data_IF_301821146581
#
_entry.id   IF_301821146581
#
_cell.length_a   1.000
_cell.length_b   1.000
_cell.length_c   1.000
_cell.angle_alpha   90.00
_cell.angle_beta   90.00
_cell.angle_gamma   90.00
#
_symmetry.space_group_name_H-M   'P 1'
#
loop_
_entity.id
_entity.type
_entity.pdbx_description
1 polymer ?
#
# COMPACT_ATOMS: atom_id res chain seq x y z
N UNK A 1 34.03 -11.69 -1.37
CA UNK A 1 33.12 -12.32 -1.19
C UNK A 1 32.66 -12.07 0.39
N UNK A 2 31.26 -11.52 -0.03
CA UNK A 2 30.49 -11.35 1.82
C UNK A 2 30.24 -12.97 2.10
N UNK A 3 30.73 -13.23 3.47
CA UNK A 3 30.03 -14.53 4.15
C UNK A 3 28.88 -15.13 4.45
N UNK A 4 28.57 -15.68 3.92
CA UNK A 4 27.62 -16.22 3.89
C UNK A 4 26.45 -16.11 5.21
N UNK A 5 26.84 -15.87 6.10
CA UNK A 5 26.29 -15.34 7.53
C UNK A 5 25.77 -13.94 7.21
N UNK A 6 26.76 -13.16 6.93
CA UNK A 6 26.13 -11.47 6.38
C UNK A 6 25.17 -11.70 5.43
N UNK A 7 25.24 -12.52 4.06
CA UNK A 7 24.37 -12.40 3.11
C UNK A 7 22.86 -12.79 4.22
N UNK A 8 22.99 -13.74 4.65
CA UNK A 8 21.70 -13.86 5.58
C UNK A 8 21.01 -12.70 6.07
N UNK A 9 21.78 -12.03 7.15
CA UNK A 9 21.64 -11.06 7.89
C UNK A 9 20.86 -9.70 7.08
N UNK A 10 21.55 -9.58 5.97
CA UNK A 10 21.39 -8.76 5.12
C UNK A 10 19.61 -8.93 4.22
N UNK A 11 19.36 -10.35 4.02
CA UNK A 11 18.40 -10.24 3.54
C UNK A 11 17.11 -10.24 4.59
N UNK A 12 17.96 -10.56 5.74
CA UNK A 12 16.51 -10.81 6.90
C UNK A 12 16.40 -8.98 6.72
N UNK A 13 17.07 -8.15 7.38
CA UNK A 13 17.16 -7.31 7.06
C UNK A 13 16.18 -6.10 6.50
N UNK A 14 16.20 -6.33 4.84
CA UNK A 14 15.80 -6.32 3.88
C UNK A 14 14.68 -6.53 3.56
N UNK A 15 14.28 -7.99 4.02
CA UNK A 15 12.84 -8.13 4.48
C UNK A 15 12.08 -7.66 5.29
N UNK A 16 12.56 -7.37 6.29
CA UNK A 16 11.98 -6.46 7.20
C UNK A 16 11.77 -5.23 6.88
N UNK A 17 12.56 -4.65 6.02
CA UNK A 17 12.22 -3.31 5.68
C UNK A 17 11.11 -3.45 4.84
N UNK A 18 11.47 -3.84 3.91
CA UNK A 18 9.99 -4.07 2.66
C UNK A 18 8.33 -4.24 3.48
N UNK A 19 8.36 -5.19 4.54
CA UNK A 19 7.45 -4.92 5.41
C UNK A 19 7.14 -4.04 6.39
N UNK A 20 8.01 -3.29 7.04
CA UNK A 20 7.81 -2.26 7.56
C UNK A 20 7.29 -0.83 6.60
N UNK A 21 8.20 -0.63 5.52
CA UNK A 21 7.79 0.28 4.25
C UNK A 21 6.00 -0.35 3.76
N UNK A 22 5.29 -1.95 3.84
CA UNK A 22 4.12 -1.87 3.36
C UNK A 22 2.98 -1.78 4.41
N UNK A 23 3.60 -1.98 5.52
CA UNK A 23 2.87 -1.60 7.09
C UNK A 23 2.53 0.07 6.93
N UNK A 24 3.51 0.30 6.65
CA UNK A 24 3.27 2.53 6.49
C UNK A 24 2.16 2.74 5.38
N UNK A 25 2.24 2.12 4.30
CA UNK A 25 1.10 2.51 3.11
C UNK A 25 0.01 1.83 3.85
N UNK A 26 -0.39 0.79 4.27
CA UNK A 26 -1.32 0.24 4.92
C UNK A 26 -1.98 1.46 6.16
N UNK A 27 -1.29 1.73 6.87
CA UNK A 27 -1.48 3.04 7.49
C UNK A 27 -2.43 4.42 7.09
N UNK A 28 -1.38 4.98 5.51
CA UNK A 28 -1.99 5.68 5.24
C UNK A 28 -2.98 5.85 4.32
N UNK A 29 -3.26 4.37 3.86
CA UNK A 29 -4.44 4.63 3.14
C UNK A 29 -5.62 4.22 3.82
N UNK A 30 -5.80 3.34 5.05
CA UNK A 30 -6.38 3.72 6.53
C UNK A 30 -7.10 4.80 6.58
N UNK A 31 -6.23 6.02 6.83
CA UNK A 31 -6.26 6.77 7.32
C UNK A 31 -7.29 7.92 6.44
N UNK A 32 -6.30 8.02 5.23
CA UNK A 32 -7.06 8.82 4.11
C UNK A 32 -8.01 8.34 3.59
N UNK A 33 -8.84 7.08 3.85
CA UNK A 33 -9.68 6.36 3.05
C UNK A 33 -10.85 6.58 4.13
N UNK A 34 -10.77 6.61 5.49
CA UNK A 34 -11.43 6.70 6.63
C UNK A 34 -11.70 8.35 6.65
N UNK A 35 -10.93 9.76 6.19
CA UNK A 35 -11.51 10.66 6.34
C UNK A 35 -12.16 10.98 4.99
N UNK A 36 -11.98 10.88 3.77
CA UNK A 36 -12.66 10.19 2.36
C UNK A 36 -14.26 10.09 2.84
N UNK A 37 -14.02 9.04 3.30
CA UNK A 37 -15.83 8.33 3.62
C UNK A 37 -16.32 9.51 4.28
N UNK A 38 -15.30 9.48 5.53
CA UNK A 38 -16.32 10.71 6.47
C UNK A 38 -16.48 11.65 5.68
N UNK A 39 -16.00 12.65 4.82
CA UNK A 39 -16.15 13.85 3.77
C UNK A 39 -17.52 13.07 3.13
N UNK A 40 -17.36 12.22 2.71
CA UNK A 40 -18.01 11.96 1.56
C UNK A 40 -19.71 11.72 2.46
N UNK A 41 -19.50 10.92 3.10
CA UNK A 41 -21.06 10.69 3.71
C UNK A 41 -21.43 11.47 4.75
N UNK A 42 -20.56 12.53 5.77
CA UNK A 42 -21.25 13.76 6.33
C UNK A 42 -21.55 14.70 5.65
N UNK A 43 -21.04 15.22 4.63
CA UNK A 43 -20.83 16.80 3.94
C UNK A 43 -21.15 16.41 2.43
N UNK A 44 -20.63 16.09 1.68
CA UNK A 44 -20.97 15.97 0.07
C UNK A 44 -21.96 15.41 -0.18
N UNK A 45 -22.87 14.07 0.26
CA UNK A 45 -23.88 13.28 -0.45
C UNK A 45 -24.88 14.26 0.13
N UNK A 46 -25.00 14.78 1.76
CA UNK A 46 -26.14 15.48 2.54
C UNK A 46 -26.15 16.73 1.51
N UNK A 47 -25.08 17.87 1.29
CA UNK A 47 -25.07 18.81 0.24
C UNK A 47 -25.82 18.45 -1.10
N UNK A 48 -25.47 17.65 -2.01
CA UNK A 48 -25.90 17.16 -3.08
C UNK A 48 -27.40 16.80 -3.07
N UNK A 49 -27.91 16.02 -2.29
CA UNK A 49 -28.97 15.78 -2.13
C UNK A 49 -29.89 17.44 -1.79
N UNK A 50 -29.35 18.02 -0.66
CA UNK A 50 -30.06 19.28 -0.62
C UNK A 50 -30.48 20.27 -1.43
N UNK A 51 -29.39 19.83 -2.54
CA UNK A 51 -28.97 20.64 -3.86
C UNK A 51 -30.21 20.40 -5.10
N UNK A 52 -31.16 19.14 -4.55
CA UNK A 52 -32.10 18.09 -5.75
C UNK A 52 -31.20 17.55 -6.28
N UNK A 53 -30.01 16.62 -6.55
CA UNK A 53 -29.33 16.01 -7.19
C UNK A 53 -28.86 14.94 -6.08
N UNK A 54 -28.19 13.86 -6.84
CA UNK A 54 -28.36 12.43 -6.39
C UNK A 54 -26.88 11.51 -6.78
N UNK A 55 -25.85 11.33 -5.84
CA UNK A 55 -24.91 10.86 -6.21
C UNK A 55 -25.19 9.31 -6.49
N UNK A 56 -24.47 8.48 -7.04
CA UNK A 56 -24.44 6.86 -7.41
C UNK A 56 -24.00 6.75 -6.06
N UNK A 57 -24.48 5.62 -5.25
CA UNK A 57 -24.04 5.14 -3.47
C UNK A 57 -23.03 4.30 -3.73
N UNK A 58 -22.91 3.82 -5.05
CA UNK A 58 -21.29 3.24 -5.20
C UNK A 58 -19.48 4.42 -5.42
N UNK A 59 -19.91 6.02 -5.16
CA UNK A 59 -19.02 6.59 -5.88
C UNK A 59 -17.91 6.66 -4.86
N UNK A 60 -18.88 7.06 -3.42
CA UNK A 60 -17.38 7.18 -2.59
C UNK A 60 -16.47 5.79 -2.09
N UNK A 61 -16.69 4.67 -2.71
CA UNK A 61 -16.28 2.99 -2.60
C UNK A 61 -14.85 3.03 -3.69
N UNK A 62 -15.14 4.39 -4.65
CA UNK A 62 -14.32 4.08 -6.03
C UNK A 62 -12.75 4.53 -5.45
N UNK A 63 -12.57 5.42 -4.23
CA UNK A 63 -10.94 5.37 -3.87
C UNK A 63 -10.87 4.38 -2.78
N UNK A 64 -11.89 3.75 -2.02
CA UNK A 64 -11.07 2.71 -1.55
C UNK A 64 -10.65 1.52 -2.53
N UNK A 65 -11.58 1.41 -2.96
CA UNK A 65 -11.42 -0.02 -4.07
C UNK A 65 -10.18 0.68 -5.14
N UNK A 66 -9.98 1.49 -5.92
CA UNK A 66 -8.73 1.67 -6.40
C UNK A 66 -7.31 1.77 -5.72
N UNK A 67 -7.42 2.41 -4.94
CA UNK A 67 -6.09 2.30 -3.83
C UNK A 67 -5.81 1.24 -3.39
N UNK A 68 -7.11 -0.05 -2.84
CA UNK A 68 -7.22 -1.40 -2.08
C UNK A 68 -5.93 -2.31 -3.48
N UNK A 69 -6.70 -2.28 -4.83
CA UNK A 69 -6.05 -2.15 -5.53
C UNK A 69 -4.12 -2.39 -5.66
N UNK A 70 -4.16 -1.10 -5.46
CA UNK A 70 -2.61 -0.94 -5.14
C UNK A 70 -2.03 -1.42 -4.13
N UNK A 71 -2.79 -1.19 -2.97
CA UNK A 71 -2.33 -1.88 -2.24
C UNK A 71 -1.98 -3.55 -1.80
N UNK A 72 -2.43 -4.49 -2.61
CA UNK A 72 -2.78 -5.55 -3.45
C UNK A 72 -1.40 -6.03 -3.42
N UNK A 73 -1.23 -4.59 -4.71
CA UNK A 73 0.02 -5.22 -6.12
C UNK A 73 1.43 -4.79 -4.94
N UNK A 74 1.38 -3.62 -4.01
CA UNK A 74 2.29 -3.17 -3.17
C UNK A 74 2.56 -4.89 -2.38
N UNK A 75 1.97 -5.82 -1.53
CA UNK A 75 1.76 -7.13 -1.30
C UNK A 75 2.77 -7.45 -2.03
N UNK A 76 1.97 -7.90 -3.54
CA UNK A 76 2.25 -8.91 -4.04
C UNK A 76 4.06 -8.61 -4.40
N UNK A 77 4.40 -7.49 -4.57
CA UNK A 77 5.60 -6.88 -5.20
C UNK A 77 6.97 -7.11 -4.05
N UNK A 78 6.55 -6.40 -3.08
CA UNK A 78 7.43 -6.05 -2.05
C UNK A 78 7.43 -7.09 -0.91
N UNK A 79 6.14 -7.80 -0.66
CA UNK A 79 6.12 -8.59 0.62
C UNK A 79 6.58 -9.68 0.23
N UNK A 80 5.41 -10.56 -0.81
CA UNK A 80 5.49 -11.83 -0.96
C UNK A 80 6.77 -12.20 -2.26
N UNK A 81 6.93 -10.89 -3.14
CA UNK A 81 7.84 -11.53 -4.32
C UNK A 81 9.10 -10.55 -3.66
N UNK A 82 9.40 -10.20 -2.15
CA UNK A 82 10.30 -9.05 -1.87
C UNK A 82 11.93 -10.09 -2.41
N UNK A 83 11.65 -11.41 -2.11
CA UNK A 83 12.77 -12.14 -2.18
C UNK A 83 13.52 -12.55 -3.38
N UNK A 84 12.91 -11.91 -4.84
CA UNK A 84 13.25 -11.84 -5.82
C UNK A 84 14.80 -10.29 -5.99
N UNK A 85 13.60 -9.19 -5.41
CA UNK A 85 14.13 -7.75 -5.79
C UNK A 85 15.58 -8.12 -4.88
N UNK A 86 15.30 -9.00 -3.30
CA UNK A 86 16.48 -9.18 -2.75
C UNK A 86 17.95 -9.75 -3.30
N UNK A 87 17.56 -10.50 -4.08
CA UNK A 87 18.96 -11.27 -4.46
C UNK A 87 18.99 -10.24 -6.42
N UNK A 88 18.35 -9.59 -6.66
CA UNK A 88 19.09 -8.77 -8.06
C UNK A 88 19.62 -7.51 -7.11
N UNK A 89 19.31 -7.21 -6.14
CA UNK A 89 20.31 -6.04 -5.47
C UNK A 89 21.67 -6.83 -4.99
N UNK A 90 21.49 -7.91 -4.63
CA UNK A 90 23.14 -8.84 -4.30
C UNK A 90 23.77 -9.01 -5.45
N UNK A 91 23.15 -9.45 -6.19
CA UNK A 91 23.85 -9.76 -7.76
C UNK A 91 24.42 -8.75 -8.84
N UNK A 92 23.96 -7.46 -8.44
CA UNK A 92 24.13 -5.75 -8.66
C UNK A 92 25.69 -5.64 -7.74
N UNK A 93 25.55 -5.80 -6.37
CA UNK A 93 26.58 -5.83 -5.52
C UNK A 93 27.38 -6.50 -5.67
N UNK A 94 27.61 -7.43 -5.95
CA UNK A 94 28.69 -8.82 -6.90
C UNK A 94 29.13 -8.55 -8.00
N UNK A 95 28.68 -7.73 -8.87
CA UNK A 95 29.31 -7.34 -10.41
C UNK A 95 30.73 -6.56 -9.54
#
# INVERSE_FOLDING_TARGET
>A
MADEAYKKAFRTAMQARMKKLFTTHLVIYLVVNIVWLAINYMMVIPAINEAGATLPVWQPWFSPIGWGICLVIHYMTYVSGGEKLIMEVEAEAER
#
